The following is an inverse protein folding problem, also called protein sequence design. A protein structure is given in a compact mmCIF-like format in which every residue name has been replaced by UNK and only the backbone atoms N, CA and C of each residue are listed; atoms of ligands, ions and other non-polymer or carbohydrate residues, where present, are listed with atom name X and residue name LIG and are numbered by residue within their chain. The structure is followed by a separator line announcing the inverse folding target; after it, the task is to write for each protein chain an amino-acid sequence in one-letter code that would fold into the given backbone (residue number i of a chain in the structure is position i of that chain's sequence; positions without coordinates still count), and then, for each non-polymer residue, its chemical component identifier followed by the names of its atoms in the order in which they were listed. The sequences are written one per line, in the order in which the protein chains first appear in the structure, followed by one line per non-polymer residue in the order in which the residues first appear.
data_IF_388953484460
#
_entry.id   IF_388953484460
#
_cell.length_a   1.000
_cell.length_b   1.000
_cell.length_c   1.000
_cell.angle_alpha   90.00
_cell.angle_beta   90.00
_cell.angle_gamma   90.00
#
_symmetry.space_group_name_H-M   'P 1'
#
loop_
_entity.id
_entity.type
_entity.pdbx_description
1 polymer ?
#
# COMPACT_ATOMS: atom_id res chain seq x y z
N UNK A 1 -18.36 52.89 60.42
CA UNK A 1 -18.67 51.99 59.14
C UNK A 1 -18.34 52.31 58.03
N UNK A 2 -17.62 52.03 56.78
CA UNK A 2 -16.72 52.40 56.22
C UNK A 2 -16.19 51.23 55.25
N UNK A 3 -16.72 50.93 53.87
CA UNK A 3 -17.01 49.74 53.20
C UNK A 3 -15.39 49.30 52.87
N UNK A 4 -15.13 48.31 52.89
CA UNK A 4 -14.01 47.55 51.97
C UNK A 4 -15.04 46.89 50.94
N UNK A 5 -14.41 47.98 49.53
CA UNK A 5 -14.79 47.07 48.13
C UNK A 5 -13.71 46.42 47.75
N UNK A 6 -14.02 45.05 47.02
CA UNK A 6 -13.14 44.22 47.18
C UNK A 6 -13.57 43.96 45.16
N UNK A 7 -12.43 44.34 44.62
CA UNK A 7 -12.21 44.42 43.44
C UNK A 7 -11.76 42.63 43.41
N UNK A 8 -12.65 41.86 42.57
CA UNK A 8 -12.25 40.83 42.05
C UNK A 8 -11.71 40.70 40.21
N UNK A 9 -10.41 40.78 40.42
CA UNK A 9 -9.83 40.80 38.50
C UNK A 9 -10.24 39.56 37.93
N UNK A 10 -11.35 39.42 36.62
CA UNK A 10 -11.87 37.82 36.16
C UNK A 10 -10.32 38.00 35.36
N UNK A 11 -9.29 36.82 35.67
CA UNK A 11 -8.44 36.60 34.27
C UNK A 11 -9.04 35.84 33.34
N UNK A 12 -9.84 36.92 32.06
CA UNK A 12 -10.19 36.15 30.83
C UNK A 12 -8.96 34.98 30.20
N UNK A 13 -8.24 33.94 30.30
CA UNK A 13 -7.81 32.84 30.05
C UNK A 13 -8.23 32.53 28.29
N UNK A 14 -8.00 33.36 27.33
CA UNK A 14 -8.32 33.75 25.45
C UNK A 14 -7.44 32.18 25.24
N UNK A 15 -7.98 30.75 25.54
CA UNK A 15 -7.44 29.71 24.44
C UNK A 15 -7.33 29.96 22.77
N UNK A 16 -5.87 30.31 23.17
CA UNK A 16 -5.16 30.13 21.47
C UNK A 16 -5.44 28.87 20.50
N UNK A 17 -6.37 28.87 19.71
CA UNK A 17 -6.53 27.79 18.95
C UNK A 17 -5.81 27.90 18.28
N UNK A 18 -3.89 26.91 18.45
CA UNK A 18 -3.46 26.68 17.44
C UNK A 18 -4.03 26.21 15.66
N UNK A 19 -3.91 26.85 14.88
CA UNK A 19 -4.53 25.84 13.39
C UNK A 19 -3.76 24.74 13.21
N UNK A 20 -4.02 23.73 13.07
CA UNK A 20 -3.78 22.41 12.47
C UNK A 20 -3.29 22.85 11.23
N UNK A 21 -1.59 23.15 10.66
CA UNK A 21 -1.61 22.65 9.81
C UNK A 21 -1.68 21.78 9.01
N UNK A 22 -2.94 21.62 8.14
CA UNK A 22 -2.59 20.58 7.57
C UNK A 22 -1.65 21.06 6.72
N UNK A 23 -0.57 20.24 6.40
CA UNK A 23 0.30 19.87 5.37
C UNK A 23 -0.87 18.94 4.12
N UNK A 24 -0.74 19.70 3.05
CA UNK A 24 -1.15 19.76 1.96
C UNK A 24 0.18 19.02 0.93
N UNK A 25 -0.22 17.21 1.60
CA UNK A 25 0.48 16.79 0.75
C UNK A 25 1.09 17.55 -0.53
N UNK A 26 1.88 17.90 -1.51
CA UNK A 26 2.03 18.35 -2.85
C UNK A 26 1.70 17.10 -3.82
N UNK A 27 0.47 17.34 -4.43
CA UNK A 27 0.09 16.50 -5.24
C UNK A 27 1.03 16.55 -6.39
N UNK A 28 0.90 15.26 -7.38
CA UNK A 28 1.65 14.81 -8.21
C UNK A 28 1.01 15.28 -9.52
N UNK A 29 1.07 16.12 -10.10
CA UNK A 29 0.95 16.65 -11.28
C UNK A 29 1.30 15.48 -12.42
N UNK A 30 -0.19 14.92 -12.97
CA UNK A 30 0.47 13.77 -14.03
C UNK A 30 -0.76 13.71 -14.72
N UNK A 31 -0.65 12.66 -15.69
CA UNK A 31 -1.53 12.53 -16.55
C UNK A 31 -2.52 10.67 -16.25
N UNK A 32 -3.52 10.66 -16.74
CA UNK A 32 -3.77 8.86 -16.83
C UNK A 32 -4.59 9.06 -18.43
N UNK A 33 -4.08 7.83 -18.84
CA UNK A 33 -4.61 6.59 -19.81
C UNK A 33 -5.48 5.48 -19.07
N UNK A 34 -6.03 4.74 -19.94
CA UNK A 34 -6.76 3.68 -19.69
C UNK A 34 -5.99 2.37 -20.17
N UNK A 35 -6.27 1.13 -19.41
CA UNK A 35 -6.64 -0.22 -20.44
C UNK A 35 -7.07 -1.30 -19.91
N UNK A 36 -7.77 -2.46 -20.32
CA UNK A 36 -8.35 -3.46 -19.91
C UNK A 36 -8.55 -4.07 -19.12
N UNK A 37 -6.87 -4.07 -18.20
CA UNK A 37 -6.58 -4.02 -17.21
C UNK A 37 -7.50 -5.37 -15.94
N UNK A 38 -6.92 -6.15 -15.72
CA UNK A 38 -7.41 -7.34 -14.61
C UNK A 38 -5.92 -7.54 -13.65
N UNK A 39 -6.65 -8.38 -12.69
CA UNK A 39 -5.29 -8.99 -11.76
C UNK A 39 -4.49 -9.86 -12.42
N UNK A 40 -4.96 -10.98 -13.22
CA UNK A 40 -4.49 -12.19 -13.89
C UNK A 40 -3.56 -11.67 -14.74
N UNK A 41 -2.34 -11.37 -14.23
CA UNK A 41 -1.43 -10.81 -15.42
C UNK A 41 -0.49 -9.74 -14.96
N UNK A 42 -1.02 -9.01 -14.02
CA UNK A 42 -0.21 -7.51 -14.12
C UNK A 42 0.92 -7.76 -13.18
N UNK A 43 2.18 -7.16 -13.56
CA UNK A 43 3.71 -7.02 -12.86
C UNK A 43 3.34 -7.71 -11.23
N UNK A 44 2.89 -6.91 -10.15
CA UNK A 44 2.14 -7.37 -8.97
C UNK A 44 2.21 -8.62 -8.67
N UNK A 45 1.92 -9.22 -9.93
CA UNK A 45 1.15 -10.74 -9.33
C UNK A 45 -0.28 -10.99 -8.50
N UNK A 46 -1.33 -10.24 -8.53
CA UNK A 46 -2.33 -10.24 -8.13
C UNK A 46 -3.48 -11.00 -8.56
N UNK A 47 -2.94 -12.29 -9.00
CA UNK A 47 -3.95 -13.43 -9.61
C UNK A 47 -4.26 -14.10 -8.28
N UNK A 48 -5.99 -14.17 -8.31
CA UNK A 48 -7.22 -14.62 -7.56
C UNK A 48 -7.34 -13.82 -6.04
N UNK A 49 -6.51 -12.62 -6.28
CA UNK A 49 -6.86 -11.06 -5.45
C UNK A 49 -8.31 -10.94 -5.89
N UNK A 50 -8.89 -10.05 -4.71
CA UNK A 50 -10.13 -9.39 -4.97
C UNK A 50 -10.14 -7.91 -4.98
N UNK A 51 -10.00 -6.93 -5.42
CA UNK A 51 -9.71 -5.43 -5.45
C UNK A 51 -11.09 -4.95 -4.07
N UNK A 52 -10.57 -4.16 -3.20
CA UNK A 52 -11.55 -3.74 -1.97
C UNK A 52 -12.61 -2.87 -2.83
N UNK A 53 -14.03 -2.93 -2.36
CA UNK A 53 -15.24 -2.50 -2.64
C UNK A 53 -14.88 -0.37 -2.95
N UNK A 54 -15.01 -0.21 -3.90
CA UNK A 54 -14.59 1.46 -4.03
C UNK A 54 -12.99 1.51 -4.59
N UNK A 55 -12.29 0.79 -4.38
CA UNK A 55 -10.82 0.74 -5.13
C UNK A 55 -10.68 -0.04 -6.29
N UNK A 56 -10.25 1.00 -7.73
CA UNK A 56 -9.74 0.28 -8.63
C UNK A 56 -8.34 -0.02 -8.83
N UNK A 57 -7.92 -0.59 -10.18
CA UNK A 57 -6.78 -0.30 -10.05
C UNK A 57 -6.01 -0.02 -11.50
N UNK A 58 -4.78 0.18 -11.14
CA UNK A 58 -4.33 1.24 -11.88
C UNK A 58 -2.62 0.45 -12.04
N UNK A 59 -1.73 0.66 -13.55
CA UNK A 59 -0.38 0.59 -13.41
C UNK A 59 0.17 1.53 -13.08
N UNK A 60 1.67 1.36 -12.34
CA UNK A 60 2.16 2.46 -12.02
C UNK A 60 3.72 2.72 -13.21
N UNK A 61 4.12 4.07 -13.21
CA UNK A 61 5.36 4.11 -14.23
C UNK A 61 6.25 3.18 -13.92
N UNK A 62 7.39 2.90 -15.11
CA UNK A 62 8.68 2.15 -15.07
C UNK A 62 9.51 2.65 -13.63
N UNK A 63 9.60 4.24 -14.14
CA UNK A 63 10.54 4.96 -13.66
C UNK A 63 10.02 4.73 -12.21
N UNK A 64 8.63 4.95 -11.42
CA UNK A 64 8.00 4.75 -10.00
C UNK A 64 7.99 3.45 -9.48
N UNK A 65 8.00 2.40 -10.50
CA UNK A 65 7.75 1.12 -9.85
C UNK A 65 8.73 0.43 -8.83
N UNK A 66 10.13 0.34 -8.81
CA UNK A 66 11.25 0.93 -7.81
C UNK A 66 11.32 -0.84 -7.09
N UNK A 67 11.38 -1.47 -8.40
CA UNK A 67 11.48 -3.32 -7.49
C UNK A 67 9.71 -3.49 -7.12
N UNK A 68 8.19 -3.16 -8.07
CA UNK A 68 7.49 -3.54 -7.13
C UNK A 68 7.36 -3.17 -5.90
N UNK A 69 8.10 -1.85 -5.56
CA UNK A 69 7.73 -1.45 -3.35
C UNK A 69 6.45 -0.75 -3.52
N UNK A 70 5.58 -0.62 -4.30
CA UNK A 70 4.18 0.31 -4.87
C UNK A 70 3.41 -0.98 -4.98
N UNK A 71 3.81 -2.05 -5.02
CA UNK A 71 2.61 -2.92 -5.06
C UNK A 71 1.60 -2.98 -4.23
N UNK A 72 0.17 -3.07 -4.29
CA UNK A 72 -0.53 -3.36 -3.22
C UNK A 72 -0.99 -1.48 -2.62
N UNK A 73 0.00 -0.43 -2.48
CA UNK A 73 -0.04 0.78 -2.09
C UNK A 73 -1.41 1.52 -3.00
N UNK A 74 -2.01 2.20 -2.31
CA UNK A 74 -3.17 3.29 -3.11
C UNK A 74 -3.01 4.58 -3.21
N UNK A 75 -3.65 4.93 -4.49
CA UNK A 75 -3.42 6.73 -4.72
C UNK A 75 -4.47 7.18 -4.60
N UNK A 76 -5.00 8.51 -4.18
CA UNK A 76 -5.95 9.18 -4.60
C UNK A 76 -5.71 10.07 -5.89
N UNK A 77 -6.43 9.58 -6.99
CA UNK A 77 -6.74 10.34 -8.22
C UNK A 77 -7.49 11.23 -8.47
N UNK A 78 -7.30 12.31 -8.55
CA UNK A 78 -8.51 13.22 -8.76
C UNK A 78 -8.65 14.06 -10.59
N UNK A 79 -9.61 13.74 -11.05
CA UNK A 79 -9.71 14.05 -12.69
C UNK A 79 -10.39 15.41 -12.67
N UNK A 80 -10.24 15.95 -14.25
CA UNK A 80 -10.49 17.26 -14.74
C UNK A 80 -11.74 17.42 -14.50
N UNK A 81 -12.73 16.45 -13.91
CA UNK A 81 -14.38 16.52 -13.79
C UNK A 81 -14.81 16.86 -12.60
N UNK A 82 -13.15 17.23 -11.53
CA UNK A 82 -13.51 17.56 -10.35
C UNK A 82 -13.92 15.96 -9.15
N UNK A 83 -13.92 15.32 -9.77
CA UNK A 83 -14.20 13.72 -9.24
C UNK A 83 -12.64 13.48 -9.03
N UNK A 84 -13.09 13.09 -7.66
CA UNK A 84 -11.67 11.71 -6.94
C UNK A 84 -12.69 10.48 -6.80
N UNK A 85 -11.38 9.26 -7.53
CA UNK A 85 -11.27 7.99 -6.97
C UNK A 85 -10.39 7.52 -5.96
N UNK A 86 -9.83 6.55 -5.43
CA UNK A 86 -9.11 5.50 -5.24
C UNK A 86 -8.61 4.74 -5.95
N UNK A 87 -7.47 4.45 -6.50
CA UNK A 87 -6.81 2.92 -7.38
C UNK A 87 -5.99 2.17 -6.55
N UNK A 88 -5.37 1.24 -6.69
CA UNK A 88 -4.78 0.51 -6.22
C UNK A 88 -3.41 0.12 -7.39
N UNK A 89 -2.13 0.07 -6.95
CA UNK A 89 -1.27 -0.13 -7.65
C UNK A 89 -1.19 -1.78 -7.76
N UNK A 90 -1.72 -2.19 -8.77
CA UNK A 90 -1.78 -3.52 -9.13
C UNK A 90 -0.67 -4.12 -10.27
N UNK A 91 0.06 -3.07 -11.37
CA UNK A 91 0.68 -3.14 -12.49
C UNK A 91 1.72 -2.53 -13.14
N UNK A 92 2.46 -2.62 -13.85
CA UNK A 92 3.67 -1.70 -14.54
C UNK A 92 3.56 -1.43 -15.58
N UNK A 93 3.14 -0.07 -15.71
CA UNK A 93 3.53 0.16 -17.20
C UNK A 93 4.67 1.18 -17.52
N UNK A 94 5.74 0.24 -18.38
CA UNK A 94 7.01 0.35 -18.33
C UNK A 94 7.62 1.70 -19.50
N UNK A 95 6.24 2.36 -20.30
CA UNK A 95 6.44 3.10 -21.17
C UNK A 95 5.86 4.65 -20.42
N UNK A 96 5.40 4.56 -19.78
CA UNK A 96 4.93 5.19 -19.19
C UNK A 96 5.61 6.39 -18.48
N UNK A 97 5.34 7.62 -18.95
CA UNK A 97 6.07 9.05 -18.43
C UNK A 97 6.15 8.59 -16.40
N UNK A 98 7.16 9.44 -15.83
CA UNK A 98 6.94 9.15 -14.41
C UNK A 98 5.74 9.37 -13.49
N UNK A 99 4.54 10.47 -13.88
CA UNK A 99 3.37 10.76 -12.92
C UNK A 99 2.16 10.15 -13.76
N UNK A 100 2.70 9.67 -14.91
CA UNK A 100 1.37 9.20 -15.66
C UNK A 100 0.89 7.96 -15.11
N UNK A 101 -0.41 7.57 -14.82
CA UNK A 101 -1.13 6.59 -14.45
C UNK A 101 -1.74 5.69 -15.45
N UNK A 102 -1.91 4.57 -15.57
CA UNK A 102 -2.44 3.65 -16.49
C UNK A 102 -3.86 3.24 -15.62
N UNK A 103 -5.13 3.70 -15.75
CA UNK A 103 -5.54 3.15 -14.57
C UNK A 103 -6.65 2.06 -15.34
N UNK A 104 -7.80 1.39 -14.62
CA UNK A 104 -8.18 0.60 -15.39
C UNK A 104 -9.33 0.91 -15.86
N UNK A 105 -9.89 0.35 -17.37
CA UNK A 105 -10.85 0.95 -17.95
C UNK A 105 -12.25 1.65 -17.08
N UNK A 106 -12.38 0.77 -16.30
CA UNK A 106 -13.60 0.69 -14.96
C UNK A 106 -13.93 2.31 -13.76
N UNK A 107 -12.25 2.34 -13.84
CA UNK A 107 -11.42 3.63 -13.43
C UNK A 107 -11.83 5.17 -13.94
N UNK A 108 -11.05 4.81 -15.04
CA UNK A 108 -10.74 5.94 -15.59
C UNK A 108 -11.88 6.62 -16.40
N UNK A 109 -13.26 5.73 -16.51
CA UNK A 109 -14.82 6.50 -16.72
C UNK A 109 -15.34 7.35 -15.34
N UNK A 110 -14.79 7.06 -14.45
CA UNK A 110 -15.08 7.65 -12.87
C UNK A 110 -14.73 8.90 -13.48
N UNK A 111 -13.63 9.55 -14.11
CA UNK A 111 -12.77 10.85 -14.06
C UNK A 111 -12.83 11.08 -15.45
N UNK A 112 -12.86 10.45 -16.41
CA UNK A 112 -13.02 11.71 -17.72
C UNK A 112 -13.72 10.27 -18.72
N UNK A 113 -14.10 10.80 -20.14
CA UNK A 113 -14.80 10.12 -21.32
C UNK A 113 -13.90 9.51 -21.80
N UNK A 114 -14.13 8.04 -22.14
CA UNK A 114 -13.28 7.14 -22.80
C UNK A 114 -12.66 7.75 -24.50
N UNK A 115 -13.08 8.57 -24.88
CA UNK A 115 -12.81 8.86 -26.32
C UNK A 115 -11.64 10.16 -25.95
N UNK A 116 -11.44 10.82 -24.89
CA UNK A 116 -10.22 11.20 -24.86
C UNK A 116 -8.72 11.00 -24.62
N UNK A 117 -9.01 9.73 -24.36
CA UNK A 117 -7.84 8.61 -24.79
C UNK A 117 -6.94 8.75 -23.20
N UNK A 118 -6.73 10.24 -22.95
CA UNK A 118 -5.30 10.73 -21.87
C UNK A 118 -6.52 12.19 -20.90
N UNK A 119 -6.21 12.09 -19.82
CA UNK A 119 -6.90 13.05 -19.44
C UNK A 119 -5.91 13.82 -18.15
N UNK A 120 -5.85 15.20 -17.84
CA UNK A 120 -4.89 15.51 -16.78
C UNK A 120 -5.46 15.18 -15.18
N UNK A 121 -4.61 14.92 -14.66
CA UNK A 121 -5.52 14.37 -13.03
C UNK A 121 -4.07 15.02 -12.15
N UNK A 122 -4.17 14.81 -10.67
CA UNK A 122 -3.08 15.17 -9.63
C UNK A 122 -4.04 14.15 -8.80
N UNK A 123 -2.35 13.32 -8.47
CA UNK A 123 -2.74 12.21 -7.40
C UNK A 123 -1.27 11.98 -6.20
N UNK A 124 -1.68 11.43 -5.11
CA UNK A 124 -0.76 11.21 -4.36
C UNK A 124 -1.09 9.88 -3.47
N UNK A 125 0.03 9.81 -2.91
CA UNK A 125 -0.28 7.78 -2.00
C UNK A 125 -0.82 8.08 -0.43
N UNK A 126 -2.23 7.19 -0.71
CA UNK A 126 -2.72 7.07 0.12
C UNK A 126 -3.39 6.12 1.31
N UNK A 127 -3.89 5.71 2.23
CA UNK A 127 -3.81 4.47 2.78
C UNK A 127 -5.34 3.88 2.24
N UNK A 128 -4.89 2.86 1.89
CA UNK A 128 -5.92 1.85 0.86
C UNK A 128 -7.57 2.03 2.08
N UNK A 129 -7.61 1.96 2.94
CA UNK A 129 -9.18 2.09 3.76
C UNK A 129 -9.32 0.47 4.40
N UNK A 130 -8.81 -0.12 3.77
CA UNK A 130 -8.96 -1.85 3.97
C UNK A 130 -9.57 -2.08 5.37
N UNK A 131 -10.41 -2.43 5.41
CA UNK A 131 -11.03 -2.65 7.22
C UNK A 131 -10.51 -4.34 7.74
N UNK A 132 -10.19 -5.14 6.24
CA UNK A 132 -9.75 -6.35 6.67
C UNK A 132 -8.62 -6.33 6.90
N UNK A 133 -7.88 -7.50 7.68
CA UNK A 133 -6.42 -7.51 8.01
C UNK A 133 -5.74 -8.33 6.70
N UNK A 134 -3.90 -7.75 6.70
CA UNK A 134 -3.46 -7.97 5.59
C UNK A 134 -3.66 -9.74 5.69
N UNK A 135 -2.54 -10.39 4.65
CA UNK A 135 -2.61 -11.24 4.37
C UNK A 135 -1.06 -11.76 3.49
N UNK A 136 -0.67 -12.61 4.29
CA UNK A 136 0.80 -13.58 3.55
C UNK A 136 0.47 -14.69 2.60
N UNK A 137 0.88 -14.84 1.65
CA UNK A 137 0.57 -15.76 0.18
C UNK A 137 1.97 -16.01 0.07
N UNK A 138 2.18 -18.10 0.28
CA UNK A 138 3.03 -18.30 -0.45
C UNK A 138 3.15 -18.43 -2.14
N UNK A 139 4.19 -18.26 -2.85
CA UNK A 139 4.26 -18.44 -4.10
C UNK A 139 3.97 -19.61 -4.36
N UNK A 140 3.57 -20.62 -5.71
CA UNK A 140 3.72 -21.64 -6.26
C UNK A 140 5.49 -22.17 -6.09
N UNK A 141 5.61 -23.47 -5.63
CA UNK A 141 7.02 -23.60 -5.40
C UNK A 141 7.33 -23.58 -4.08
N UNK A 142 6.93 -22.74 -3.08
CA UNK A 142 7.58 -22.23 -2.14
C UNK A 142 7.81 -23.56 -1.08
N UNK A 143 8.59 -23.97 -0.20
CA UNK A 143 9.06 -24.57 0.86
C UNK A 143 10.01 -24.57 1.67
N UNK A 144 10.31 -25.51 2.07
CA UNK A 144 11.44 -25.31 3.50
C UNK A 144 13.10 -25.44 2.41
N UNK A 145 12.95 -25.40 1.27
CA UNK A 145 14.29 -25.51 0.57
C UNK A 145 13.93 -24.20 -0.85
N UNK A 146 12.92 -23.43 -0.91
CA UNK A 146 12.60 -22.27 -1.41
C UNK A 146 11.96 -21.23 -0.94
N UNK A 147 11.80 -20.25 -0.71
CA UNK A 147 11.22 -19.11 0.09
C UNK A 147 10.64 -18.29 -1.37
N UNK A 148 9.52 -17.89 -1.52
CA UNK A 148 9.02 -16.62 -2.04
C UNK A 148 7.33 -16.31 -1.38
N UNK A 149 7.56 -15.43 -0.61
CA UNK A 149 6.13 -15.27 -0.15
C UNK A 149 5.72 -13.92 -0.41
N UNK A 150 4.07 -13.33 -0.72
CA UNK A 150 4.04 -12.26 -0.87
C UNK A 150 3.21 -11.60 0.12
N UNK A 151 3.10 -10.32 0.80
CA UNK A 151 1.80 -9.26 1.34
C UNK A 151 0.55 -8.88 0.47
N UNK A 152 -0.46 -9.38 1.15
CA UNK A 152 -1.60 -9.04 0.02
C UNK A 152 -2.32 -8.16 0.99
N UNK A 153 -3.27 -7.42 0.56
CA UNK A 153 -4.57 -6.35 1.38
C UNK A 153 -3.52 -5.39 2.47
N UNK A 154 -2.38 -4.69 1.92
CA UNK A 154 -1.48 -3.28 3.03
C UNK A 154 -2.80 -2.47 2.88
N UNK A 155 -2.68 -1.62 3.47
CA UNK A 155 -3.47 -0.64 3.62
C UNK A 155 -1.85 0.46 2.92
N UNK A 156 -1.08 0.15 3.53
CA UNK A 156 0.21 1.02 3.17
C UNK A 156 1.68 -0.11 2.48
N UNK A 157 1.82 0.95 1.89
CA UNK A 157 3.28 0.55 0.98
C UNK A 157 3.79 -0.64 1.69
N UNK A 158 3.85 -2.24 1.61
CA UNK A 158 5.01 -2.31 2.07
C UNK A 158 6.65 -2.22 2.10
N UNK A 159 7.17 -2.37 2.82
CA UNK A 159 8.58 -2.03 2.93
C UNK A 159 9.78 -2.90 2.92
N UNK A 160 9.39 -4.01 4.40
CA UNK A 160 10.04 -4.93 4.27
C UNK A 160 9.34 -6.01 4.79
N UNK A 161 9.76 -7.45 4.06
CA UNK A 161 9.28 -8.73 5.26
C UNK A 161 10.70 -9.39 5.76
N UNK A 162 10.94 -9.32 6.92
CA UNK A 162 11.93 -9.93 7.49
C UNK A 162 11.17 -11.40 8.17
N UNK A 163 11.63 -12.74 8.35
CA UNK A 163 12.02 -14.33 8.25
C UNK A 163 12.36 -14.29 9.49
N UNK A 164 11.92 -14.86 10.53
CA UNK A 164 12.65 -15.66 11.87
C UNK A 164 12.23 -17.36 11.90
N UNK A 165 13.47 -17.48 12.29
CA UNK A 165 13.20 -19.35 12.69
C UNK A 165 13.22 -20.00 13.79
N UNK A 166 13.38 -18.94 14.64
CA UNK A 166 13.69 -19.30 16.15
C UNK A 166 12.20 -18.10 17.23
N UNK A 167 11.37 -17.71 16.36
CA UNK A 167 10.36 -17.57 17.24
C UNK A 167 10.32 -16.13 17.40
N UNK A 168 11.07 -15.05 16.58
CA UNK A 168 11.32 -13.99 16.53
C UNK A 168 12.16 -13.41 17.78
N UNK A 169 12.95 -13.92 17.36
CA UNK A 169 14.20 -13.71 18.53
C UNK A 169 15.47 -12.97 17.65
N UNK A 170 15.66 -13.46 16.70
CA UNK A 170 16.38 -12.83 15.45
C UNK A 170 16.08 -12.80 14.15
N UNK A 171 15.89 -11.73 13.60
CA UNK A 171 15.48 -11.72 11.80
C UNK A 171 16.14 -11.28 10.69
N UNK A 172 15.76 -12.70 9.55
CA UNK A 172 16.82 -12.39 8.81
C UNK A 172 16.03 -12.03 7.42
N UNK A 173 16.50 -10.73 7.08
CA UNK A 173 16.19 -10.52 5.51
C UNK A 173 15.81 -10.53 4.64
N UNK A 174 14.32 -10.50 3.63
CA UNK A 174 14.38 -10.86 2.60
C UNK A 174 14.86 -9.78 1.50
N UNK A 175 15.00 -10.35 0.36
CA UNK A 175 14.52 -9.42 -1.18
C UNK A 175 13.37 -9.32 -1.91
N UNK A 176 12.91 -7.99 -2.18
CA UNK A 176 11.84 -7.98 -3.26
C UNK A 176 12.30 -8.15 -4.35
N UNK A 177 11.15 -9.03 -5.09
CA UNK A 177 11.66 -8.97 -6.56
C UNK A 177 10.69 -7.91 -7.46
N UNK A 178 10.83 -7.96 -8.86
CA UNK A 178 10.39 -6.70 -9.54
C UNK A 178 8.69 -7.17 -9.41
N UNK A 179 8.53 -8.22 -9.08
CA UNK A 179 7.08 -8.85 -9.36
C UNK A 179 6.28 -9.30 -8.07
N UNK A 180 7.05 -8.45 -7.63
CA UNK A 180 6.25 -8.60 -5.36
C UNK A 180 6.03 -9.70 -4.56
N UNK A 181 7.14 -10.25 -4.63
CA UNK A 181 7.31 -11.15 -3.80
C UNK A 181 8.96 -11.38 -3.36
N UNK A 182 8.82 -11.33 -1.95
CA UNK A 182 9.88 -11.57 -1.28
C UNK A 182 10.58 -12.87 -0.94
N UNK A 183 12.23 -13.09 -0.97
CA UNK A 183 13.16 -14.21 -1.15
C UNK A 183 13.88 -13.61 -0.39
N UNK A 184 14.67 -14.83 0.32
CA UNK A 184 16.00 -15.29 0.62
C UNK A 184 16.90 -14.75 -0.48
N UNK A 185 17.92 -14.01 -0.05
CA UNK A 185 19.26 -13.03 -1.24
C UNK A 185 19.74 -14.36 -2.07
N UNK A 186 20.09 -15.30 -1.59
CA UNK A 186 20.42 -16.82 -2.38
C UNK A 186 19.78 -17.48 -2.88
N UNK A 187 18.22 -17.36 -2.72
CA UNK A 187 16.99 -18.16 -3.80
C UNK A 187 17.25 -19.45 -3.14
N UNK A 188 17.37 -19.49 -1.53
CA UNK A 188 17.11 -20.57 -1.06
C UNK A 188 16.14 -20.69 -0.10
N UNK A 189 15.52 -21.48 0.81
CA UNK A 189 14.68 -21.54 1.42
C UNK A 189 15.25 -21.66 3.53
N UNK A 190 14.50 -21.12 4.53
CA UNK A 190 15.19 -21.57 5.77
C UNK A 190 14.97 -22.50 6.41
N UNK A 191 14.47 -24.04 5.42
CA UNK A 191 15.28 -25.44 5.92
C UNK A 191 14.66 -25.44 7.43
N UNK A 192 13.30 -24.98 7.23
CA UNK A 192 12.10 -25.23 8.19
C UNK A 192 10.60 -25.03 7.66
N UNK A 193 9.70 -25.64 7.85
CA UNK A 193 8.17 -26.44 7.31
C UNK A 193 7.21 -24.97 7.90
N UNK A 194 7.93 -23.97 9.05
CA UNK A 194 7.25 -22.96 9.32
C UNK A 194 8.45 -21.84 9.98
N UNK A 195 7.78 -20.70 10.10
CA UNK A 195 8.23 -19.27 10.28
C UNK A 195 7.40 -18.65 10.69
N UNK A 196 8.40 -17.31 11.89
CA UNK A 196 7.93 -16.15 11.70
C UNK A 196 7.83 -15.16 10.84
N UNK A 197 6.83 -14.74 10.13
CA UNK A 197 7.55 -13.32 9.64
C UNK A 197 7.08 -11.77 10.50
N UNK A 198 7.73 -10.85 9.52
CA UNK A 198 7.12 -9.48 10.14
C UNK A 198 7.38 -8.79 8.96
N UNK A 199 6.15 -8.36 8.71
CA UNK A 199 5.74 -7.32 7.80
C UNK A 199 6.04 -5.62 8.17
N UNK A 200 6.64 -5.00 7.79
CA UNK A 200 6.77 -3.15 7.65
C UNK A 200 6.30 -2.90 6.81
N UNK A 201 5.79 -1.62 7.31
CA UNK A 201 4.76 -0.83 6.31
C UNK A 201 5.49 0.43 6.34
N UNK A 202 5.04 1.42 5.51
CA UNK A 202 5.22 2.81 4.77
C UNK A 202 4.64 3.49 6.02
N UNK A 203 3.75 3.50 6.73
CA UNK A 203 2.84 3.55 7.98
C UNK A 203 3.38 3.93 8.96
N UNK A 204 4.95 3.01 8.98
CA UNK A 204 5.32 2.87 10.10
C UNK A 204 5.10 1.88 10.80
N UNK A 205 3.56 1.40 10.32
CA UNK A 205 3.21 0.20 11.39
C UNK A 205 3.88 -1.39 11.09
N UNK A 206 4.00 -2.36 12.17
CA UNK A 206 4.88 -3.69 11.91
C UNK A 206 3.32 -4.93 12.04
N UNK A 207 3.25 -5.98 11.37
CA UNK A 207 2.47 -7.27 11.41
C UNK A 207 3.48 -8.35 11.82
N UNK A 208 3.71 -8.82 12.88
CA UNK A 208 4.12 -10.17 12.77
C UNK A 208 3.17 -11.35 12.62
N UNK A 209 3.67 -12.77 12.01
CA UNK A 209 2.86 -13.72 12.33
C UNK A 209 3.63 -14.78 12.31
N UNK A 210 3.37 -15.66 13.82
CA UNK A 210 4.15 -16.77 14.28
C UNK A 210 3.53 -18.10 13.31
N UNK A 211 4.23 -18.99 13.14
CA UNK A 211 3.57 -20.59 12.86
C UNK A 211 3.39 -20.24 11.25
N UNK A 212 3.78 -19.49 10.56
CA UNK A 212 3.29 -19.84 9.42
C UNK A 212 3.93 -20.39 8.57
N UNK A 213 3.08 -21.57 7.82
CA UNK A 213 4.21 -22.66 7.06
C UNK A 213 4.23 -22.28 5.90
N UNK A 214 5.29 -22.83 5.07
CA UNK A 214 6.18 -22.97 3.91
C UNK A 214 5.17 -23.55 2.70
N UNK A 215 4.14 -24.26 3.04
CA UNK A 215 3.66 -24.74 2.06
C UNK A 215 3.14 -24.51 0.54
N UNK A 216 3.31 -24.58 -0.54
CA UNK A 216 3.30 -23.78 -1.74
C UNK A 216 1.79 -23.30 -1.41
N UNK A 217 1.42 -22.32 -2.24
CA UNK A 217 0.39 -21.82 -2.25
C UNK A 217 -0.82 -21.63 -1.04
N UNK A 218 0.05 -21.63 -0.38
CA UNK A 218 -0.74 -21.58 1.07
C UNK A 218 -0.74 -19.91 1.16
N UNK A 219 -2.03 -19.57 2.31
CA UNK A 219 -2.31 -18.34 2.32
C UNK A 219 -2.51 -17.78 3.96
N UNK A 220 -2.17 -16.92 4.90
CA UNK A 220 -2.46 -16.60 6.28
C UNK A 220 -2.34 -15.73 6.09
N UNK A 221 -3.28 -15.27 7.21
CA UNK A 221 -4.20 -13.99 7.85
C UNK A 221 -3.69 -13.55 8.94
N UNK A 222 -3.07 -11.60 9.03
CA UNK A 222 -2.53 -11.38 9.81
C UNK A 222 -4.01 -11.14 11.19
N UNK A 223 -3.41 -10.49 12.26
CA UNK A 223 -4.27 -10.37 13.45
C UNK A 223 -4.59 -8.72 13.22
N UNK A 224 -4.25 -8.00 12.23
CA UNK A 224 -4.45 -6.45 11.75
C UNK A 224 -4.43 -6.13 10.35
N UNK A 225 -3.56 -5.04 9.84
CA UNK A 225 -3.36 -4.07 9.24
C UNK A 225 -1.96 -3.07 9.22
N UNK A 226 -1.79 -3.24 8.52
CA UNK A 226 -0.27 -1.90 8.02
C UNK A 226 -0.42 -1.04 6.35
#
# INVERSE_FOLDING_TARGET
MLNQVLVVAALCASALASPAAEVLARANLGKASFYGGNLDGGNCMFSGYSLPSGVYGTALSGSRWNSAAQCGACVSVKGPNGKTIKAMVVDKCPECDANKLDLFQNAFTQLGDLSRGIIDITWDFVPCGITGPLKVRNKSGTSAYFFSMQVVNPNSAVTALDVSTDGGKTWQPTVRQDYNYFQKRDSSGFGTDKVTVRVRCSSGKTMTLSNIGVQSSSEYTASGNC
#
